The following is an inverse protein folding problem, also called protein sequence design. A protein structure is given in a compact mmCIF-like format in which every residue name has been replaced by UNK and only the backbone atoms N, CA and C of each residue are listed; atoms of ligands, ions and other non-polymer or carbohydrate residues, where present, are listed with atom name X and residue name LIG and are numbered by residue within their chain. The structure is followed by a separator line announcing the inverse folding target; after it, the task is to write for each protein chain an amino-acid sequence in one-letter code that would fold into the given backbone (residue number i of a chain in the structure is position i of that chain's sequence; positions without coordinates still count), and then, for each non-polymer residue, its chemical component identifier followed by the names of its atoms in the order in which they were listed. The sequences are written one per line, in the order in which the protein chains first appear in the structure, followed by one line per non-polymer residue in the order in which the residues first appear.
data_IF_290671974885
#
_entry.id   IF_290671974885
#
_cell.length_a   1.000
_cell.length_b   1.000
_cell.length_c   1.000
_cell.angle_alpha   90.00
_cell.angle_beta   90.00
_cell.angle_gamma   90.00
#
_symmetry.space_group_name_H-M   'P 1'
#
loop_
_entity.id
_entity.type
_entity.pdbx_description
1 polymer ?
#
# COMPACT_ATOMS: atom_id res chain seq x y z
N UNK A 1 14.94 -12.85 77.93
CA UNK A 1 15.86 -12.76 77.17
C UNK A 1 15.31 -12.85 75.44
N UNK A 2 14.97 -13.82 75.75
CA UNK A 2 13.96 -14.70 74.24
C UNK A 2 13.02 -13.73 73.53
N UNK A 3 12.50 -13.03 74.30
CA UNK A 3 11.22 -12.36 74.00
C UNK A 3 11.63 -11.37 72.73
N UNK A 4 12.65 -10.60 73.38
CA UNK A 4 13.17 -9.39 72.80
C UNK A 4 13.48 -9.24 71.01
N UNK A 5 14.08 -10.72 71.02
CA UNK A 5 14.61 -11.17 69.71
C UNK A 5 13.88 -11.77 68.75
N UNK A 6 12.31 -12.51 68.62
CA UNK A 6 11.71 -12.76 68.32
C UNK A 6 10.95 -11.44 67.40
N UNK A 7 10.70 -10.44 68.56
CA UNK A 7 10.42 -9.07 68.38
C UNK A 7 10.82 -8.21 67.05
N UNK A 8 12.39 -8.24 66.94
CA UNK A 8 13.10 -7.46 66.71
C UNK A 8 13.23 -8.52 65.22
N UNK A 9 12.96 -10.08 65.17
CA UNK A 9 13.22 -10.72 63.77
C UNK A 9 11.50 -10.23 63.02
N UNK A 10 10.58 -9.93 63.76
CA UNK A 10 9.29 -9.99 63.22
C UNK A 10 9.56 -9.16 62.45
N UNK A 11 9.76 -7.49 62.87
CA UNK A 11 9.80 -6.68 62.35
C UNK A 11 10.83 -6.11 61.52
N UNK A 12 11.88 -6.93 61.67
CA UNK A 12 12.85 -6.59 60.20
C UNK A 12 12.27 -7.56 59.12
N UNK A 13 11.95 -8.20 59.25
CA UNK A 13 10.99 -9.44 58.82
C UNK A 13 9.94 -8.78 58.03
N UNK A 14 9.50 -8.00 58.66
CA UNK A 14 7.79 -7.21 57.82
C UNK A 14 8.48 -5.74 57.17
N UNK A 15 9.42 -5.04 57.72
CA UNK A 15 10.21 -4.31 57.26
C UNK A 15 10.77 -4.59 55.53
N UNK A 16 11.20 -5.99 55.44
CA UNK A 16 11.92 -5.82 54.30
C UNK A 16 10.92 -6.67 53.38
N UNK A 17 9.78 -7.22 53.94
CA UNK A 17 8.14 -7.55 53.21
C UNK A 17 7.42 -6.12 52.44
N UNK A 18 7.60 -5.15 52.99
CA UNK A 18 7.50 -3.85 52.80
C UNK A 18 8.08 -3.20 51.75
N UNK A 19 9.68 -3.21 52.04
CA UNK A 19 10.56 -3.29 51.01
C UNK A 19 10.53 -3.42 50.28
N UNK A 20 10.52 -4.89 49.51
CA UNK A 20 10.29 -5.95 48.52
C UNK A 20 8.98 -5.49 47.24
N UNK A 21 7.92 -4.65 48.34
CA UNK A 21 6.99 -4.67 47.60
C UNK A 21 6.92 -3.49 47.22
N UNK A 22 7.94 -2.64 47.70
CA UNK A 22 7.92 -0.98 47.09
C UNK A 22 9.16 -0.96 46.36
N UNK A 23 9.81 -2.08 45.68
CA UNK A 23 10.83 -2.47 44.69
C UNK A 23 10.32 -3.37 43.72
N UNK A 24 9.05 -3.62 43.22
CA UNK A 24 7.92 -4.38 42.06
C UNK A 24 8.29 -2.70 41.65
N UNK A 25 8.58 -3.21 40.31
CA UNK A 25 7.93 -1.83 39.28
C UNK A 25 6.66 -1.93 39.06
N UNK A 26 6.53 -0.89 39.62
CA UNK A 26 4.54 -0.28 39.30
C UNK A 26 5.10 0.20 37.87
N UNK A 27 5.10 -0.88 36.57
CA UNK A 27 4.74 -0.37 35.79
C UNK A 27 3.18 -0.33 35.64
N UNK A 28 2.57 0.45 36.14
CA UNK A 28 1.23 0.77 35.76
C UNK A 28 1.80 1.56 34.34
N UNK A 29 1.67 0.63 33.12
CA UNK A 29 1.66 1.03 31.91
C UNK A 29 -0.03 1.85 31.72
N UNK A 30 -0.02 3.15 31.70
CA UNK A 30 -1.48 4.03 30.99
C UNK A 30 -0.88 3.33 29.52
N UNK A 31 -1.57 2.38 29.55
CA UNK A 31 -2.05 2.35 27.54
C UNK A 31 -2.25 3.89 27.71
N UNK A 32 -1.32 4.34 26.69
CA UNK A 32 -1.82 5.24 25.65
C UNK A 32 -2.95 4.82 24.86
N UNK A 33 -3.92 5.05 24.67
CA UNK A 33 -4.88 4.51 23.91
C UNK A 33 -4.29 4.59 22.49
N UNK A 34 -3.23 3.67 21.58
CA UNK A 34 -3.67 3.42 20.40
C UNK A 34 -4.24 3.05 20.16
N UNK A 35 -5.86 3.67 19.49
CA UNK A 35 -7.09 3.22 18.75
C UNK A 35 -6.77 1.69 18.24
N UNK A 36 -7.06 0.79 18.81
CA UNK A 36 -6.75 -0.38 18.16
C UNK A 36 -7.18 -0.86 17.47
N UNK A 37 -6.80 -2.21 15.96
CA UNK A 37 -7.27 -2.44 15.37
C UNK A 37 -8.54 -3.54 15.48
N UNK A 38 -9.47 -3.07 15.23
CA UNK A 38 -10.93 -4.22 15.29
C UNK A 38 -10.67 -5.40 14.69
N UNK A 39 -10.40 -6.35 15.03
CA UNK A 39 -10.85 -7.71 14.98
C UNK A 39 -11.97 -8.35 14.97
N UNK A 40 -12.61 -8.76 14.08
CA UNK A 40 -13.67 -10.02 14.14
C UNK A 40 -13.61 -10.99 13.62
N UNK A 41 -13.90 -11.99 14.56
CA UNK A 41 -14.04 -13.45 14.30
C UNK A 41 -15.49 -14.52 14.42
N UNK A 42 -15.94 -15.18 14.05
CA UNK A 42 -17.12 -15.93 14.10
C UNK A 42 -16.59 -17.31 14.29
N UNK A 43 -17.03 -17.92 15.44
CA UNK A 43 -16.85 -19.07 16.41
C UNK A 43 -18.09 -19.86 16.74
N UNK A 44 -18.33 -20.93 16.53
CA UNK A 44 -18.76 -21.73 16.89
C UNK A 44 -19.27 -22.40 18.93
N UNK A 45 -20.12 -21.15 19.23
CA UNK A 45 -20.41 -21.79 20.74
C UNK A 45 -21.62 -22.19 21.72
N UNK A 46 -21.67 -23.34 22.06
CA UNK A 46 -23.02 -23.73 23.48
C UNK A 46 -22.77 -22.99 24.18
N UNK A 47 -22.97 -21.96 24.32
CA UNK A 47 -23.18 -20.56 25.48
C UNK A 47 -24.15 -20.05 25.12
N UNK A 48 -25.29 -20.45 26.48
CA UNK A 48 -27.13 -20.01 26.37
C UNK A 48 -27.09 -18.59 27.57
N UNK A 49 -25.76 -18.28 28.56
CA UNK A 49 -25.91 -17.06 29.24
C UNK A 49 -24.32 -16.34 28.89
N UNK A 50 -24.43 -14.83 29.65
CA UNK A 50 -22.93 -14.03 29.27
C UNK A 50 -22.41 -14.60 29.96
N UNK A 51 -22.72 -15.15 30.93
CA UNK A 51 -22.00 -16.09 32.30
C UNK A 51 -21.25 -16.98 31.52
N UNK A 52 -21.18 -17.76 30.49
CA UNK A 52 -20.76 -18.89 29.93
C UNK A 52 -19.49 -18.35 28.82
N UNK A 53 -19.61 -17.03 29.01
CA UNK A 53 -18.39 -16.40 28.04
C UNK A 53 -17.29 -16.57 28.10
N UNK A 54 -16.12 -17.15 27.55
CA UNK A 54 -14.61 -17.27 28.20
C UNK A 54 -14.31 -16.80 29.50
N UNK A 55 -13.19 -17.19 29.98
CA UNK A 55 -12.49 -16.05 31.19
C UNK A 55 -11.56 -15.20 30.25
N UNK A 56 -11.14 -15.92 29.37
CA UNK A 56 -10.16 -15.99 28.46
C UNK A 56 -10.22 -16.23 26.96
N UNK A 57 -9.73 -15.29 26.23
CA UNK A 57 -9.87 -15.56 24.73
C UNK A 57 -8.05 -14.94 23.88
N UNK A 58 -8.00 -15.93 23.38
CA UNK A 58 -6.57 -15.43 22.10
C UNK A 58 -6.87 -15.17 21.07
N UNK A 59 -6.38 -14.06 20.18
CA UNK A 59 -6.02 -13.72 18.98
C UNK A 59 -4.67 -13.86 18.60
N UNK A 60 -4.42 -15.08 17.25
CA UNK A 60 -3.51 -15.11 16.57
C UNK A 60 -3.27 -14.61 15.27
N UNK A 61 -2.33 -14.08 14.54
CA UNK A 61 -1.99 -13.56 13.64
C UNK A 61 -1.17 -14.67 12.76
N UNK A 62 -1.24 -14.54 11.44
CA UNK A 62 -0.32 -15.19 10.46
C UNK A 62 -0.15 -15.48 9.25
N UNK A 63 0.88 -14.79 8.85
CA UNK A 63 1.33 -14.32 7.55
C UNK A 63 0.79 -15.83 6.57
N UNK A 64 0.29 -16.60 6.64
CA UNK A 64 -0.48 -17.77 5.36
C UNK A 64 -1.75 -18.94 6.43
N UNK A 65 -2.35 -19.48 5.96
CA UNK A 65 -3.45 -20.20 5.89
C UNK A 65 -2.44 -21.27 6.82
N UNK A 66 -1.13 -21.57 6.18
CA UNK A 66 -0.54 -22.94 6.54
C UNK A 66 0.55 -22.59 7.54
N UNK A 67 1.18 -21.00 7.88
CA UNK A 67 1.97 -20.79 8.72
C UNK A 67 1.51 -21.76 9.78
N UNK A 68 2.98 -22.49 10.82
CA UNK A 68 3.57 -22.58 11.70
C UNK A 68 3.33 -22.13 12.56
N UNK A 69 4.04 -20.63 12.91
CA UNK A 69 4.37 -20.05 13.80
C UNK A 69 3.11 -18.42 13.74
N UNK A 70 2.83 -18.05 14.55
CA UNK A 70 2.16 -16.82 14.50
C UNK A 70 3.12 -15.62 14.41
N UNK A 71 2.38 -14.78 13.63
CA UNK A 71 3.33 -13.26 13.87
C UNK A 71 3.35 -12.25 14.58
N UNK A 72 1.83 -12.37 15.18
CA UNK A 72 1.43 -11.75 16.61
C UNK A 72 0.34 -12.46 17.05
N UNK A 73 0.57 -12.46 18.45
CA UNK A 73 -0.38 -12.74 19.74
C UNK A 73 -1.64 -11.78 20.48
N UNK A 74 -2.30 -11.84 20.75
CA UNK A 74 -2.85 -11.13 22.11
C UNK A 74 -3.61 -11.85 23.08
N UNK A 75 -3.51 -11.87 24.31
CA UNK A 75 -5.34 -12.47 25.10
C UNK A 75 -5.95 -11.36 25.38
N UNK A 76 -7.04 -11.54 25.27
CA UNK A 76 -8.24 -10.75 25.94
C UNK A 76 -9.16 -11.16 26.95
N UNK A 77 -9.09 -10.91 28.64
CA UNK A 77 -9.42 -11.00 29.44
C UNK A 77 -11.32 -10.85 28.65
N UNK A 78 -12.22 -11.73 29.78
CA UNK A 78 -13.70 -11.50 29.59
C UNK A 78 -14.16 -9.80 30.33
N UNK A 79 -14.50 -9.66 29.12
CA UNK A 79 -14.94 -7.96 29.50
C UNK A 79 -14.11 -6.79 28.30
N UNK A 80 -12.97 -7.38 27.58
CA UNK A 80 -12.07 -6.47 26.93
C UNK A 80 -12.42 -7.12 25.34
N UNK A 81 -13.49 -7.91 24.95
CA UNK A 81 -13.83 -8.21 23.92
C UNK A 81 -15.07 -8.03 23.92
N UNK A 82 -16.16 -7.93 22.81
CA UNK A 82 -17.67 -7.95 22.87
C UNK A 82 -17.83 -9.03 21.79
N UNK A 83 -19.18 -9.35 21.87
CA UNK A 83 -19.66 -10.95 21.46
C UNK A 83 -20.96 -10.66 21.51
N UNK A 84 -21.27 -10.56 19.54
CA UNK A 84 -22.50 -10.77 19.30
C UNK A 84 -23.54 -12.33 18.66
N UNK A 85 -24.36 -12.36 19.21
CA UNK A 85 -24.60 -13.96 18.96
C UNK A 85 -25.37 -13.61 17.34
N UNK A 86 -25.19 -13.94 16.07
CA UNK A 86 -25.74 -14.21 15.12
C UNK A 86 -26.75 -15.15 14.95
N UNK A 87 -27.79 -15.15 15.31
CA UNK A 87 -28.45 -16.47 14.87
C UNK A 87 -29.25 -16.50 13.91
N UNK A 88 -28.64 -15.72 12.61
CA UNK A 88 -29.73 -16.08 11.23
C UNK A 88 -27.89 -16.80 10.39
N UNK A 89 -27.25 -17.47 10.95
CA UNK A 89 -25.97 -17.74 10.18
C UNK A 89 -26.44 -19.45 10.67
N UNK A 90 -26.96 -20.18 11.71
CA UNK A 90 -27.86 -20.81 11.96
C UNK A 90 -28.00 -21.55 10.26
N UNK A 91 -27.05 -22.92 10.44
CA UNK A 91 -27.28 -24.28 9.16
C UNK A 91 -28.78 -24.81 9.74
N UNK A 92 -29.34 -24.81 10.33
CA UNK A 92 -30.72 -25.59 10.78
C UNK A 92 -30.55 -27.04 11.57
N UNK A 93 -29.38 -27.49 10.96
CA UNK A 93 -28.88 -28.76 11.87
C UNK A 93 -27.77 -29.06 12.83
N UNK A 94 -27.13 -27.80 13.44
CA UNK A 94 -26.99 -28.25 14.39
C UNK A 94 -26.87 -26.86 15.58
N UNK A 95 -26.89 -27.91 17.05
CA UNK A 95 -27.34 -27.26 18.13
C UNK A 95 -25.82 -26.19 18.61
N UNK A 96 -25.86 -24.39 18.12
CA UNK A 96 -25.06 -23.92 18.75
C UNK A 96 -25.33 -22.40 17.99
N UNK A 97 -25.29 -20.96 19.29
CA UNK A 97 -25.04 -19.65 18.03
C UNK A 97 -23.50 -19.87 17.96
N UNK A 98 -24.15 -19.08 16.31
CA UNK A 98 -22.28 -18.33 15.98
C UNK A 98 -22.13 -16.80 16.76
N UNK A 99 -21.18 -17.34 17.79
CA UNK A 99 -20.19 -16.06 18.29
C UNK A 99 -19.70 -15.35 17.59
N UNK A 100 -20.07 -14.10 17.42
CA UNK A 100 -19.16 -13.07 16.96
C UNK A 100 -18.03 -12.26 17.79
N UNK A 101 -17.20 -12.69 17.72
CA UNK A 101 -16.20 -11.92 18.55
C UNK A 101 -15.97 -10.87 18.12
N UNK A 102 -15.67 -9.67 19.02
CA UNK A 102 -14.60 -8.46 18.41
C UNK A 102 -14.03 -7.97 19.22
N UNK A 103 -12.36 -7.77 19.11
CA UNK A 103 -11.42 -7.12 19.99
C UNK A 103 -10.55 -6.10 19.19
N UNK A 104 -10.09 -4.85 20.06
CA UNK A 104 -9.47 -4.22 19.93
C UNK A 104 -7.73 -4.88 19.96
N UNK A 105 -7.34 -5.11 19.04
CA UNK A 105 -5.83 -5.47 18.92
C UNK A 105 -4.58 -4.67 18.83
N UNK A 106 -3.63 -4.16 19.76
CA UNK A 106 -3.03 -3.54 19.40
C UNK A 106 -1.59 -3.77 19.38
N UNK A 107 -1.30 -5.26 19.75
CA UNK A 107 -0.11 -5.88 19.41
C UNK A 107 0.69 -5.47 18.17
N UNK A 108 2.19 -5.33 18.16
CA UNK A 108 3.41 -5.08 17.32
C UNK A 108 2.63 -6.19 16.15
N UNK A 109 3.19 -6.59 14.90
CA UNK A 109 2.92 -7.33 14.00
C UNK A 109 4.81 -7.73 13.69
N UNK A 110 5.27 -9.15 13.84
CA UNK A 110 6.58 -9.16 14.05
C UNK A 110 6.82 -9.70 12.46
N UNK A 111 7.10 -8.66 12.04
CA UNK A 111 7.18 -9.12 10.12
C UNK A 111 8.81 -9.10 10.33
N UNK A 112 9.41 -10.27 9.85
CA UNK A 112 11.35 -10.14 9.64
C UNK A 112 11.20 -9.21 8.79
N UNK A 113 11.76 -8.40 8.42
CA UNK A 113 12.27 -7.07 7.43
C UNK A 113 13.55 -7.41 7.28
N UNK A 114 14.33 -8.22 7.33
CA UNK A 114 15.48 -8.88 6.51
C UNK A 114 15.85 -7.73 5.11
N UNK A 115 16.82 -6.82 5.02
CA UNK A 115 16.52 -6.42 3.08
C UNK A 115 16.75 -7.28 2.37
N UNK A 116 17.98 -8.55 2.70
CA UNK A 116 17.85 -9.21 1.77
C UNK A 116 16.88 -10.72 1.38
N UNK A 117 15.60 -10.76 2.86
CA UNK A 117 14.72 -11.62 2.34
C UNK A 117 13.40 -11.32 2.51
N UNK A 118 12.88 -9.44 2.26
CA UNK A 118 11.47 -9.03 2.39
C UNK A 118 10.30 -9.91 2.30
N UNK A 119 9.80 -9.86 3.39
CA UNK A 119 9.26 -11.25 3.46
C UNK A 119 7.55 -10.03 2.99
N UNK A 120 7.21 -10.55 1.80
CA UNK A 120 6.00 -9.98 1.14
C UNK A 120 4.95 -10.62 1.71
N UNK A 121 4.20 -9.70 2.32
CA UNK A 121 2.98 -9.99 3.64
C UNK A 121 1.65 -9.74 2.61
N UNK A 122 1.43 -10.61 1.78
CA UNK A 122 -0.26 -10.91 1.01
C UNK A 122 -1.38 -10.48 1.88
N UNK A 123 -1.20 -11.45 2.88
CA UNK A 123 -2.50 -11.88 3.55
C UNK A 123 -1.96 -12.03 4.98
N UNK A 124 -2.96 -11.67 6.31
CA UNK A 124 -3.10 -11.93 7.68
C UNK A 124 -4.30 -13.07 7.59
N UNK A 125 -3.90 -14.23 8.60
CA UNK A 125 -5.01 -14.99 8.91
C UNK A 125 -4.37 -14.75 10.47
N UNK A 126 -6.72 -15.05 10.87
CA UNK A 126 -6.95 -15.18 12.11
C UNK A 126 -7.26 -15.97 12.85
N UNK A 127 -6.71 -16.69 13.88
CA UNK A 127 -6.93 -17.90 14.61
C UNK A 127 -7.05 -17.03 16.39
N UNK A 128 -8.48 -18.38 16.59
CA UNK A 128 -8.92 -17.53 17.71
C UNK A 128 -8.47 -18.71 18.74
N UNK A 129 -7.79 -18.97 19.79
CA UNK A 129 -7.98 -19.88 20.93
C UNK A 129 -9.03 -19.17 21.95
N UNK A 130 -9.26 -20.10 22.43
CA UNK A 130 -10.42 -20.30 23.68
C UNK A 130 -9.96 -21.16 24.65
N UNK A 131 -10.01 -20.58 25.92
CA UNK A 131 -9.01 -21.66 27.35
C UNK A 131 -7.39 -22.03 26.61
N UNK A 132 -6.49 -21.76 25.83
CA UNK A 132 -5.70 -22.35 25.28
C UNK A 132 -6.08 -23.58 24.07
N UNK A 133 -7.38 -23.62 23.91
CA UNK A 133 -7.73 -24.63 22.43
C UNK A 133 -8.25 -23.71 21.36
N UNK A 134 -8.20 -24.17 20.46
CA UNK A 134 -7.79 -23.69 19.13
C UNK A 134 -9.54 -23.62 18.74
N UNK A 135 -10.35 -22.58 18.53
CA UNK A 135 -11.99 -22.53 18.50
C UNK A 135 -12.14 -22.19 16.83
N UNK A 136 -12.79 -22.58 15.91
CA UNK A 136 -12.88 -23.20 15.00
C UNK A 136 -11.63 -23.09 13.88
N UNK A 137 -12.03 -22.95 12.25
CA UNK A 137 -10.74 -22.70 11.33
C UNK A 137 -9.97 -21.13 11.61
N UNK A 138 -9.01 -21.00 10.87
CA UNK A 138 -8.21 -20.04 10.26
C UNK A 138 -9.22 -19.46 9.15
N UNK A 139 -9.13 -17.96 9.39
CA UNK A 139 -9.95 -16.83 8.02
C UNK A 139 -8.97 -15.64 7.76
N UNK A 140 -8.84 -15.12 6.46
CA UNK A 140 -8.28 -14.56 6.52
C UNK A 140 -8.78 -13.07 7.00
N UNK A 141 -8.04 -11.95 7.21
CA UNK A 141 -8.50 -10.78 7.34
C UNK A 141 -8.88 -9.98 6.25
N UNK A 142 -9.48 -8.98 6.76
CA UNK A 142 -10.35 -8.14 5.60
C UNK A 142 -9.01 -7.03 4.83
N UNK A 143 -9.16 -6.94 3.74
CA UNK A 143 -7.71 -6.12 2.76
C UNK A 143 -7.86 -4.82 3.74
N UNK A 144 -8.83 -4.48 4.27
CA UNK A 144 -8.94 -2.98 5.47
C UNK A 144 -7.72 -3.06 6.52
N UNK A 145 -8.60 -3.77 7.27
CA UNK A 145 -7.75 -5.02 8.44
C UNK A 145 -6.39 -5.18 8.01
N UNK A 146 -6.39 -5.78 7.12
CA UNK A 146 -4.74 -6.12 6.72
C UNK A 146 -3.95 -4.94 6.87
N UNK A 147 -4.23 -3.66 6.08
CA UNK A 147 -3.76 -2.62 5.89
C UNK A 147 -3.67 -1.55 7.46
N UNK A 148 -4.46 -1.97 8.17
CA UNK A 148 -4.47 -1.16 9.50
C UNK A 148 -3.29 -2.09 10.11
N UNK A 149 -3.41 -3.01 10.44
CA UNK A 149 -2.59 -4.24 11.51
C UNK A 149 -1.15 -3.86 10.50
N UNK A 150 -0.83 -3.84 9.08
CA UNK A 150 0.59 -3.61 8.44
C UNK A 150 0.90 -2.20 9.17
N UNK A 151 -0.21 -1.29 9.00
CA UNK A 151 -0.05 0.34 9.73
C UNK A 151 0.59 0.49 10.97
N UNK A 152 -0.30 -0.63 11.22
CA UNK A 152 0.53 -0.44 13.21
C UNK A 152 1.91 -1.13 13.55
N UNK A 153 2.49 -1.68 12.16
CA UNK A 153 3.88 -2.61 12.86
C UNK A 153 5.14 -2.02 12.46
N UNK A 154 5.44 -2.24 12.56
CA UNK A 154 7.04 -1.87 12.02
C UNK A 154 7.97 -2.48 11.10
N UNK A 155 7.06 -2.44 10.04
CA UNK A 155 7.63 -2.74 8.60
C UNK A 155 7.53 -1.92 8.11
N UNK A 156 8.82 -1.91 6.91
CA UNK A 156 8.73 -1.10 5.73
C UNK A 156 7.98 -1.01 4.83
N UNK A 157 7.45 0.37 4.83
CA UNK A 157 6.98 1.08 3.73
C UNK A 157 7.17 -0.31 2.16
N UNK A 158 7.70 -0.87 2.12
CA UNK A 158 8.24 -1.34 0.94
C UNK A 158 7.11 -2.48 1.29
N UNK A 159 6.89 -3.20 2.04
CA UNK A 159 6.38 -4.59 2.62
C UNK A 159 4.35 -4.03 2.08
N UNK A 160 4.27 -3.00 2.38
CA UNK A 160 2.90 -2.06 2.40
C UNK A 160 2.57 -2.46 0.93
N UNK A 161 3.69 -1.67 -0.26
CA UNK A 161 4.03 -1.51 -1.20
C UNK A 161 3.22 -2.71 -2.17
N UNK A 162 3.74 -3.91 -1.83
CA UNK A 162 3.65 -5.08 -1.80
C UNK A 162 2.41 -6.03 -2.38
N UNK A 163 1.23 -5.27 -1.41
CA UNK A 163 0.23 -5.79 -1.45
C UNK A 163 -0.82 -5.64 -3.07
N UNK A 164 -0.16 -6.20 -4.10
CA UNK A 164 -1.19 -5.99 -5.45
C UNK A 164 -0.48 -6.61 -6.41
N UNK A 165 -0.69 -7.95 -6.34
CA UNK A 165 -1.18 -8.85 -7.30
C UNK A 165 0.33 -9.17 -8.46
N UNK A 166 0.44 -9.92 -8.64
CA UNK A 166 1.50 -10.71 -9.84
C UNK A 166 0.28 -10.06 -11.19
N UNK A 167 1.27 -8.93 -11.52
CA UNK A 167 0.69 -9.00 -13.17
C UNK A 167 0.35 -7.16 -13.26
N UNK A 168 0.40 -6.32 -12.43
CA UNK A 168 0.13 -5.33 -12.43
C UNK A 168 1.27 -4.20 -12.30
N UNK A 169 2.24 -3.65 -13.48
CA UNK A 169 3.66 -2.65 -12.80
C UNK A 169 3.37 -1.16 -12.60
N UNK A 170 2.20 -0.93 -11.91
CA UNK A 170 2.38 -0.03 -10.97
C UNK A 170 1.14 0.04 -9.85
N UNK A 171 0.94 -0.85 -9.15
CA UNK A 171 0.18 -0.84 -8.21
C UNK A 171 -0.35 0.92 -7.40
N UNK A 172 0.38 1.78 -7.11
CA UNK A 172 0.58 2.93 -6.90
C UNK A 172 -0.69 3.77 -7.34
N UNK A 173 -0.56 4.12 -8.43
CA UNK A 173 -1.27 4.75 -9.47
C UNK A 173 -3.39 4.42 -9.47
N UNK A 174 -3.29 3.01 -9.21
CA UNK A 174 -4.83 2.59 -9.66
C UNK A 174 -5.80 2.29 -7.77
N UNK A 175 -4.72 2.42 -6.66
CA UNK A 175 -5.58 2.32 -5.12
C UNK A 175 -4.89 2.67 -4.50
N UNK A 176 -4.28 3.46 -4.64
CA UNK A 176 -3.63 4.47 -3.71
C UNK A 176 -3.69 6.15 -3.98
N UNK A 177 -4.78 6.50 -5.13
CA UNK A 177 -5.15 7.82 -4.84
C UNK A 177 -6.03 8.06 -4.54
N UNK A 178 -6.68 7.46 -3.71
CA UNK A 178 -7.93 7.70 -3.22
C UNK A 178 -7.73 7.99 -1.54
N UNK A 179 -6.69 7.13 -1.28
CA UNK A 179 -6.08 6.81 -0.21
C UNK A 179 -6.14 8.41 0.64
N UNK A 180 -6.80 8.64 1.70
CA UNK A 180 -6.87 10.09 2.67
C UNK A 180 -5.97 10.24 3.88
N UNK A 181 -4.55 9.28 3.27
CA UNK A 181 -3.29 10.14 3.63
C UNK A 181 -2.93 11.08 3.71
N UNK A 182 -2.71 11.75 4.95
CA UNK A 182 -2.02 13.25 4.45
C UNK A 182 -0.87 13.58 5.41
N UNK A 183 0.04 13.87 5.11
CA UNK A 183 0.76 14.63 6.47
C UNK A 183 1.49 16.39 6.76
N UNK A 184 1.16 16.16 7.88
CA UNK A 184 1.43 17.95 7.96
C UNK A 184 2.80 18.59 7.79
N UNK A 185 3.00 19.20 6.82
CA UNK A 185 4.36 19.92 7.03
C UNK A 185 4.81 20.82 8.06
N UNK A 186 5.77 21.53 9.02
CA UNK A 186 6.50 21.98 9.90
C UNK A 186 5.53 23.57 9.45
N UNK A 187 5.15 24.18 8.10
CA UNK A 187 4.11 25.22 7.99
C UNK A 187 3.02 24.78 8.40
N UNK A 188 2.50 24.10 8.60
CA UNK A 188 0.90 23.43 8.94
C UNK A 188 0.10 23.17 7.37
N UNK A 189 0.86 22.91 6.51
CA UNK A 189 0.28 22.36 5.28
C UNK A 189 0.07 21.11 4.90
N UNK A 190 -1.23 20.38 4.72
CA UNK A 190 -1.72 19.05 4.72
C UNK A 190 -0.95 18.54 3.48
N UNK A 191 -0.18 17.44 2.81
CA UNK A 191 0.77 16.95 1.53
C UNK A 191 -0.23 15.95 1.90
N UNK A 192 -1.57 15.60 1.07
CA UNK A 192 -1.92 14.37 0.28
C UNK A 192 -1.34 13.32 -0.40
N UNK A 193 -1.87 12.40 -0.45
CA UNK A 193 -0.87 10.98 -1.12
C UNK A 193 -1.50 11.42 -2.60
N UNK A 194 -2.77 11.64 -2.46
CA UNK A 194 -3.67 11.81 -3.54
C UNK A 194 -3.09 13.21 -4.05
N UNK A 195 -2.11 13.91 -3.89
CA UNK A 195 -1.48 14.93 -4.50
C UNK A 195 -0.03 14.49 -4.84
N UNK A 196 0.20 13.43 -4.82
CA UNK A 196 1.39 13.02 -5.12
C UNK A 196 1.29 12.38 -6.64
N UNK A 197 0.08 11.67 -6.65
CA UNK A 197 -0.91 10.83 -7.91
C UNK A 197 -1.45 11.91 -8.36
N UNK A 198 -2.13 13.04 -8.46
CA UNK A 198 -2.83 13.83 -9.38
C UNK A 198 -1.94 14.70 -9.79
N UNK A 199 -1.67 14.15 -11.33
CA UNK A 199 -0.75 14.72 -12.18
C UNK A 199 -0.88 15.99 -12.24
N UNK A 200 -0.21 16.99 -11.46
CA UNK A 200 -0.24 18.70 -11.58
C UNK A 200 -0.04 18.96 -12.53
N UNK A 201 -1.12 19.66 -13.60
CA UNK A 201 -1.01 20.07 -15.00
C UNK A 201 0.10 21.51 -15.25
N UNK A 202 0.99 20.87 -16.49
CA UNK A 202 1.66 21.29 -16.81
C UNK A 202 1.93 22.96 -16.03
N UNK A 203 3.17 23.79 -15.41
CA UNK A 203 3.71 25.03 -15.71
C UNK A 203 3.67 25.62 -14.53
N UNK A 204 4.11 25.09 -13.12
CA UNK A 204 4.28 25.72 -11.94
C UNK A 204 6.05 25.80 -11.61
N UNK A 205 6.26 26.49 -11.61
CA UNK A 205 7.58 26.77 -11.57
C UNK A 205 7.72 27.13 -10.01
N UNK A 206 8.89 26.02 -9.72
CA UNK A 206 9.55 26.39 -8.01
C UNK A 206 9.22 24.99 -7.61
N UNK A 207 8.43 23.58 -7.32
CA UNK A 207 8.82 22.40 -6.38
C UNK A 207 9.15 21.58 -7.01
N UNK A 208 10.42 21.08 -6.55
CA UNK A 208 11.24 19.72 -6.83
C UNK A 208 10.37 18.87 -7.04
N UNK A 209 9.93 17.95 -8.55
CA UNK A 209 8.65 17.44 -8.40
C UNK A 209 9.32 16.16 -8.60
N UNK A 210 9.14 15.41 -7.02
CA UNK A 210 10.33 13.84 -7.24
C UNK A 210 8.31 13.12 -7.63
N UNK A 211 8.35 12.60 -8.68
CA UNK A 211 7.22 11.78 -9.32
C UNK A 211 6.70 11.39 -10.39
N UNK A 212 6.79 10.56 -11.21
CA UNK A 212 7.14 10.12 -12.97
C UNK A 212 6.53 11.71 -13.54
N UNK A 213 7.25 12.22 -14.39
CA UNK A 213 7.07 13.11 -15.44
C UNK A 213 6.42 12.94 -16.15
N UNK A 214 4.87 13.10 -16.61
CA UNK A 214 3.92 13.42 -17.40
C UNK A 214 4.50 13.84 -18.57
N UNK A 215 4.96 13.17 -20.10
CA UNK A 215 5.09 13.86 -21.06
C UNK A 215 4.07 14.19 -21.78
N UNK A 216 4.16 15.69 -22.26
CA UNK A 216 2.13 15.64 -22.73
C UNK A 216 2.63 15.17 -24.05
N UNK A 217 1.26 14.89 -25.14
CA UNK A 217 1.50 14.29 -25.79
C UNK A 217 0.87 12.62 -26.15
N UNK A 218 -0.07 11.81 -27.31
CA UNK A 218 0.79 10.62 -27.67
C UNK A 218 1.68 10.01 -27.67
N UNK A 219 1.89 8.91 -27.65
CA UNK A 219 3.10 7.98 -28.20
C UNK A 219 3.54 8.35 -29.70
N UNK A 220 4.94 8.20 -30.11
CA UNK A 220 5.42 8.67 -30.82
C UNK A 220 5.19 10.27 -31.34
N UNK A 221 4.43 11.44 -30.81
CA UNK A 221 4.63 12.54 -30.57
C UNK A 221 5.62 12.73 -30.15
N UNK A 222 6.47 14.14 -30.83
CA UNK A 222 7.87 14.76 -30.92
C UNK A 222 6.98 15.80 -29.52
N UNK A 223 7.63 16.07 -28.72
CA UNK A 223 7.53 17.30 -27.38
C UNK A 223 7.86 18.62 -27.94
N UNK A 224 7.26 19.97 -28.08
CA UNK A 224 7.41 21.04 -28.18
C UNK A 224 6.43 22.02 -27.07
N UNK A 225 7.56 23.44 -27.02
CA UNK A 225 7.04 24.95 -26.17
C UNK A 225 5.88 24.83 -26.74
N UNK A 226 4.69 25.04 -26.46
CA UNK A 226 3.50 25.63 -26.99
C UNK A 226 3.15 27.08 -25.73
N UNK A 227 3.65 27.89 -25.72
CA UNK A 227 3.15 29.29 -24.85
C UNK A 227 3.62 28.76 -23.32
N UNK A 228 4.95 28.18 -23.34
CA UNK A 228 5.48 28.02 -22.28
C UNK A 228 4.74 26.72 -21.26
N UNK A 229 4.06 25.88 -22.21
CA UNK A 229 3.15 24.69 -21.70
C UNK A 229 4.04 23.81 -22.73
N UNK A 230 4.22 22.64 -22.02
CA UNK A 230 5.09 21.33 -22.90
C UNK A 230 3.55 20.61 -23.50
N UNK A 231 3.61 20.38 -25.08
CA UNK A 231 2.51 20.24 -25.94
C UNK A 231 3.21 18.65 -26.85
N UNK A 232 2.18 17.83 -27.26
CA UNK A 232 2.92 16.47 -28.61
C UNK A 232 2.54 17.58 -29.62
N UNK A 233 3.19 17.74 -31.00
CA UNK A 233 3.01 17.80 -31.97
C UNK A 233 2.36 16.76 -32.87
N UNK A 234 1.01 16.58 -32.94
CA UNK A 234 0.32 15.81 -33.70
C UNK A 234 0.43 15.15 -35.21
N UNK A 235 1.34 16.35 -35.92
CA UNK A 235 1.43 16.56 -36.79
C UNK A 235 3.20 15.88 -37.14
N UNK A 236 4.14 15.95 -36.13
CA UNK A 236 5.27 15.43 -36.13
C UNK A 236 5.17 13.92 -35.13
N UNK A 237 5.76 12.69 -35.89
CA UNK A 237 5.58 11.36 -35.36
C UNK A 237 7.38 10.58 -35.60
N UNK A 238 7.44 10.31 -34.77
CA UNK A 238 8.55 9.50 -34.50
C UNK A 238 8.18 7.89 -34.51
N UNK A 239 8.70 6.89 -35.28
CA UNK A 239 8.60 5.75 -35.49
C UNK A 239 9.48 5.01 -34.54
N UNK A 240 9.98 4.84 -33.79
CA UNK A 240 10.67 4.00 -32.99
C UNK A 240 10.88 2.90 -33.18
N UNK A 241 10.16 2.15 -33.07
CA UNK A 241 10.00 0.69 -33.60
C UNK A 241 11.02 0.42 -34.80
N UNK A 242 10.21 0.96 -35.82
CA UNK A 242 11.03 1.32 -37.53
C UNK A 242 12.50 2.29 -37.45
N UNK A 243 12.73 3.35 -36.59
CA UNK A 243 13.35 4.35 -36.51
C UNK A 243 13.06 5.18 -37.49
N UNK A 244 12.18 5.84 -37.85
CA UNK A 244 11.29 6.62 -38.74
C UNK A 244 10.73 7.70 -38.75
N UNK A 245 10.56 8.61 -39.36
CA UNK A 245 10.46 10.48 -39.10
C UNK A 245 8.88 10.25 -40.08
N UNK A 246 7.76 10.84 -39.80
CA UNK A 246 6.67 11.14 -40.55
C UNK A 246 6.22 12.69 -39.98
N UNK A 247 6.18 13.37 -40.92
CA UNK A 247 5.69 14.57 -41.14
C UNK A 247 3.86 14.53 -41.79
N UNK A 248 3.32 14.77 -41.23
CA UNK A 248 1.91 14.86 -41.74
C UNK A 248 1.24 13.40 -41.53
N UNK A 249 2.01 12.34 -41.52
CA UNK A 249 1.11 10.69 -41.25
C UNK A 249 2.53 10.23 -40.20
N UNK A 250 1.31 9.62 -38.96
CA UNK A 250 1.50 8.52 -37.95
C UNK A 250 2.62 7.09 -38.59
N UNK A 251 2.45 7.21 -39.82
CA UNK A 251 2.99 5.41 -40.46
C UNK A 251 3.69 5.71 -41.28
N UNK A 252 5.41 6.40 -41.21
CA UNK A 252 6.29 6.71 -42.19
C UNK A 252 6.17 4.97 -43.13
N UNK A 253 6.61 5.07 -44.00
CA UNK A 253 7.17 3.97 -45.20
C UNK A 253 8.73 4.31 -45.41
N UNK A 254 9.36 5.52 -44.91
CA UNK A 254 10.58 5.74 -45.42
C UNK A 254 11.48 6.40 -44.18
N UNK A 255 12.53 6.29 -44.11
CA UNK A 255 13.45 7.27 -43.03
C UNK A 255 12.77 8.65 -42.52
N UNK A 256 12.43 9.18 -43.73
CA UNK A 256 11.71 10.51 -43.61
C UNK A 256 10.57 10.63 -44.51
N UNK A 257 9.34 10.31 -44.21
CA UNK A 257 8.09 10.72 -44.71
C UNK A 257 7.59 12.19 -44.61
N UNK A 258 7.13 12.80 -45.84
CA UNK A 258 6.53 13.81 -45.56
C UNK A 258 5.54 13.57 -46.58
N UNK A 259 4.06 13.84 -45.66
CA UNK A 259 2.90 13.90 -46.66
C UNK A 259 2.13 15.24 -46.25
N UNK A 260 2.78 15.88 -47.31
CA UNK A 260 2.42 17.46 -47.89
C UNK A 260 3.27 17.96 -48.96
N UNK A 261 3.71 19.16 -48.77
CA UNK A 261 4.69 19.98 -49.33
C UNK A 261 5.69 20.83 -48.65
N UNK A 262 6.84 20.45 -49.04
CA UNK A 262 7.86 20.69 -48.55
C UNK A 262 8.57 21.84 -49.31
N UNK A 263 9.42 23.07 -48.60
CA UNK A 263 9.88 23.99 -49.33
C UNK A 263 11.37 23.86 -48.66
N UNK A 264 12.58 23.68 -49.60
CA UNK A 264 14.04 23.58 -49.98
C UNK A 264 14.60 25.11 -49.79
N UNK A 265 15.52 25.22 -48.48
CA UNK A 265 16.07 26.30 -49.20
C UNK A 265 16.88 26.84 -50.20
N UNK A 266 17.24 27.95 -49.99
CA UNK A 266 18.04 29.33 -51.63
C UNK A 266 19.48 28.05 -52.43
N UNK A 267 20.00 27.31 -51.81
CA UNK A 267 20.67 26.59 -52.14
C UNK A 267 20.66 24.64 -51.53
N UNK A 268 19.80 24.07 -51.67
CA UNK A 268 19.18 23.03 -51.63
C UNK A 268 20.21 22.17 -52.28
N UNK A 269 21.30 21.30 -51.79
CA UNK A 269 22.06 19.79 -51.40
C UNK A 269 20.96 18.76 -52.24
N UNK A 270 20.30 18.25 -52.77
CA UNK A 270 19.54 17.30 -52.94
C UNK A 270 20.09 16.39 -53.68
N UNK A 271 20.81 14.83 -53.17
CA UNK A 271 21.27 13.59 -54.07
C UNK A 271 20.11 12.57 -54.45
N UNK A 272 19.84 13.52 -56.15
CA UNK A 272 18.95 12.57 -56.85
C UNK A 272 19.52 11.66 -57.72
N UNK A 273 19.01 10.29 -57.09
CA UNK A 273 19.68 9.03 -57.94
C UNK A 273 18.38 9.25 -59.17
N UNK A 274 18.86 9.78 -60.24
CA UNK A 274 18.20 9.30 -61.09
C UNK A 274 17.48 7.91 -61.71
N UNK A 275 16.46 7.94 -61.47
CA UNK A 275 15.75 6.63 -61.63
C UNK A 275 15.61 6.79 -63.23
N UNK A 276 16.29 5.98 -64.35
CA UNK A 276 16.24 6.14 -65.94
C UNK A 276 15.68 5.67 -66.83
N UNK A 277 14.34 4.64 -66.24
CA UNK A 277 13.27 4.27 -66.55
C UNK A 277 11.36 4.70 -66.30
N UNK A 278 11.73 6.16 -66.45
CA UNK A 278 9.65 6.63 -67.16
C UNK A 278 9.64 7.59 -66.66
N UNK A 279 8.93 8.31 -67.24
CA UNK A 279 9.09 9.96 -67.97
C UNK A 279 8.23 10.67 -67.04
N UNK A 280 8.71 11.09 -65.56
CA UNK A 280 8.55 11.79 -64.52
C UNK A 280 9.17 12.91 -64.70
N UNK A 281 8.50 14.18 -64.39
CA UNK A 281 8.88 15.22 -64.60
C UNK A 281 9.69 15.60 -63.64
N UNK A 282 11.22 15.97 -63.80
CA UNK A 282 12.04 16.53 -62.82
C UNK A 282 11.40 17.62 -62.68
N UNK A 283 10.70 18.22 -61.24
CA UNK A 283 10.45 19.30 -61.27
C UNK A 283 11.40 20.62 -62.26
N UNK A 284 10.52 21.42 -63.20
CA UNK A 284 11.86 22.34 -63.71
C UNK A 284 11.98 23.38 -63.00
N UNK A 285 12.33 23.92 -62.78
CA UNK A 285 12.12 25.40 -61.95
C UNK A 285 11.31 26.62 -63.05
N UNK A 286 9.73 26.63 -63.43
CA UNK A 286 9.43 27.79 -64.12
C UNK A 286 10.77 28.65 -63.41
N UNK A 287 11.33 28.77 -64.60
CA UNK A 287 12.10 30.68 -64.74
C UNK A 287 11.07 31.38 -64.52
N UNK A 288 9.84 32.20 -64.11
CA UNK A 288 9.50 33.69 -64.07
C UNK A 288 10.57 34.43 -64.13
N UNK A 289 10.70 35.02 -65.44
CA UNK A 289 11.53 36.43 -66.24
C UNK A 289 11.24 36.31 -67.21
N UNK A 290 10.42 38.06 -67.43
CA UNK A 290 9.90 38.83 -66.59
C UNK A 290 8.70 38.77 -66.71
#
# INVERSE_FOLDING_TARGET
MTTKITSYIVKVFSLFIILAVLLLPLTVAFAQGSEGIVLVKDVFLAVQDVEDLPDEVTFALYDSETAATPIATQTFQKGEYAVDYDFSKLDGFTFGSVARFEVNFTNTLNINDDSDTSVKIYEIWTEMEIDGTVAGNREPVSNETLVQLLLASDASISTYLTLVYEGDENPITSIYKDLPISSLGADGSEFSLGSYFSAVAAGTSGEEIIGPMQVAGSDGQIQYNNSDVQAGASQFYYDDTNHRVGIGTANPLAKLQVEGNFTLGTTPKVGLSRWTNGTDALCRYGANMP
#
